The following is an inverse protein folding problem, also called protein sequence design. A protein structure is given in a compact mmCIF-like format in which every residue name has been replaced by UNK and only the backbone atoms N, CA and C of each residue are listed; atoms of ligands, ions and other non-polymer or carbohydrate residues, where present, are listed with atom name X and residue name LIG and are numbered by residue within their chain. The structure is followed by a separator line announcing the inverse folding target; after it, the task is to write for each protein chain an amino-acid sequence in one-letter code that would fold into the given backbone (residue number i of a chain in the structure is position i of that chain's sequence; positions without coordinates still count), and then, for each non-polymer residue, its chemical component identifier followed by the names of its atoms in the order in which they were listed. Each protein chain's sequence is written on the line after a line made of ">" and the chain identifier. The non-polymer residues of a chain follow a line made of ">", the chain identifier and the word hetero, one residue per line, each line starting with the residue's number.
data_IF_485099979374
#
_entry.id   IF_485099979374
#
_cell.length_a   1.000
_cell.length_b   1.000
_cell.length_c   1.000
_cell.angle_alpha   90.00
_cell.angle_beta   90.00
_cell.angle_gamma   90.00
#
_symmetry.space_group_name_H-M   'P 1'
#
loop_
_entity.id
_entity.type
_entity.pdbx_description
1 polymer ?
#
# COMPACT_ATOMS: atom_id res chain seq x y z
N UNK A 1 15.21 -0.13 42.36
CA UNK A 1 14.73 -0.05 42.05
C UNK A 1 14.35 0.57 40.76
N UNK A 2 15.47 1.83 40.56
CA UNK A 2 15.36 2.81 39.22
C UNK A 2 15.50 1.95 37.96
N UNK A 3 16.91 0.85 38.19
CA UNK A 3 17.95 0.18 36.72
C UNK A 3 16.40 -0.61 36.21
N UNK A 4 15.58 -0.97 36.99
CA UNK A 4 14.55 -2.45 36.00
C UNK A 4 13.32 -1.30 35.70
N UNK A 5 13.11 0.10 35.68
CA UNK A 5 12.39 0.92 35.08
C UNK A 5 12.82 1.70 33.87
N UNK A 6 13.93 2.13 33.55
CA UNK A 6 15.00 2.16 32.72
C UNK A 6 14.82 1.41 31.69
N UNK A 7 15.14 -0.76 32.40
CA UNK A 7 14.79 -1.27 31.18
C UNK A 7 13.52 -1.58 30.33
N UNK A 8 12.67 -1.48 31.29
CA UNK A 8 11.00 -1.66 30.89
C UNK A 8 10.85 0.26 29.77
N UNK A 9 11.60 1.22 30.42
CA UNK A 9 11.36 2.14 29.12
C UNK A 9 11.97 1.67 27.71
N UNK A 10 13.38 1.51 27.71
CA UNK A 10 13.98 0.92 27.13
C UNK A 10 13.43 -0.07 25.74
N UNK A 11 12.68 -1.02 26.27
CA UNK A 11 12.43 -2.04 25.73
C UNK A 11 10.63 -1.58 25.46
N UNK A 12 10.15 -0.69 26.07
CA UNK A 12 8.87 0.21 25.51
C UNK A 12 9.42 0.70 24.26
N UNK A 13 10.35 1.47 24.28
CA UNK A 13 10.64 2.76 23.34
C UNK A 13 11.30 1.30 21.77
N UNK A 14 11.95 0.26 22.09
CA UNK A 14 11.99 -0.64 21.34
C UNK A 14 11.32 -1.35 20.36
N UNK A 15 10.01 -1.21 21.30
CA UNK A 15 8.34 -1.98 20.56
C UNK A 15 8.04 -0.42 20.09
N UNK A 16 8.43 0.04 19.87
CA UNK A 16 7.90 1.60 19.18
C UNK A 16 8.73 2.23 18.07
N UNK A 17 8.55 1.27 17.82
CA UNK A 17 9.74 1.05 16.13
C UNK A 17 8.69 1.02 15.00
N UNK A 18 7.93 2.00 15.10
CA UNK A 18 6.56 2.23 14.17
C UNK A 18 7.24 2.29 12.54
N UNK A 19 7.22 1.00 12.06
CA UNK A 19 7.39 0.75 11.00
C UNK A 19 6.30 1.41 10.34
N UNK A 20 6.31 3.02 10.09
CA UNK A 20 5.00 3.31 9.17
C UNK A 20 4.42 2.59 7.53
N UNK A 21 3.69 2.22 7.81
CA UNK A 21 2.77 1.95 6.85
C UNK A 21 2.26 2.88 6.13
N UNK A 22 2.60 2.64 4.69
CA UNK A 22 1.92 4.04 3.93
C UNK A 22 0.51 3.31 3.15
N UNK A 23 0.74 2.15 3.11
CA UNK A 23 -1.02 1.47 2.56
C UNK A 23 -1.25 0.15 3.63
N UNK A 24 -2.18 -0.12 4.25
CA UNK A 24 -2.72 -0.98 5.04
C UNK A 24 -3.24 -2.00 4.26
N UNK A 25 -4.33 -1.66 3.25
CA UNK A 25 -4.55 -3.58 2.04
C UNK A 25 -5.06 -2.06 0.81
N UNK A 26 -5.10 -3.28 -0.33
CA UNK A 26 -5.54 -2.98 -1.45
C UNK A 26 -6.74 -2.75 -1.71
N UNK A 27 -7.09 -3.01 -2.76
CA UNK A 27 -8.11 -3.02 -3.67
C UNK A 27 -8.63 -4.33 -4.86
N UNK A 28 -9.52 -4.88 -4.61
CA UNK A 28 -9.92 -6.00 -5.67
C UNK A 28 -9.52 -5.64 -6.88
N UNK A 29 -9.65 -4.71 -7.38
CA UNK A 29 -9.45 -4.59 -9.09
C UNK A 29 -8.90 -3.16 -9.05
N UNK A 30 -7.66 -2.53 -9.82
CA UNK A 30 -7.27 -1.46 -10.70
C UNK A 30 -6.78 -1.73 -12.42
N UNK A 31 -6.64 -0.55 -13.14
CA UNK A 31 -7.31 -1.27 -14.01
C UNK A 31 -5.35 -0.27 -14.89
N UNK A 32 -4.88 -0.85 -16.13
CA UNK A 32 -3.79 -0.28 -16.30
C UNK A 32 -3.81 0.48 -17.67
N UNK A 33 -3.62 1.32 -18.43
CA UNK A 33 -3.84 2.22 -19.37
C UNK A 33 -2.79 1.92 -20.51
N UNK A 34 -3.07 0.88 -21.34
CA UNK A 34 -1.90 0.02 -21.85
C UNK A 34 -2.05 0.52 -23.31
N UNK A 35 -1.08 0.98 -23.73
CA UNK A 35 -0.46 1.64 -25.32
C UNK A 35 -0.08 0.48 -25.77
N UNK A 36 -0.91 0.18 -27.03
CA UNK A 36 -0.74 -0.62 -28.30
C UNK A 36 0.13 -0.61 -29.43
N UNK A 37 1.50 -1.25 -28.86
CA UNK A 37 2.50 -0.65 -29.50
C UNK A 37 1.94 -1.47 -31.19
N UNK A 38 3.28 -1.10 -32.14
CA UNK A 38 2.67 -1.21 -33.59
C UNK A 38 3.52 -3.36 -33.75
N UNK A 39 2.28 -4.12 -34.21
CA UNK A 39 2.92 -5.59 -34.43
C UNK A 39 2.31 -6.00 -32.55
N UNK A 40 1.78 -5.50 -31.85
CA UNK A 40 0.92 -6.13 -30.99
C UNK A 40 0.31 -6.49 -30.75
N UNK A 41 -0.30 -8.06 -29.99
CA UNK A 41 -1.72 -8.96 -30.04
C UNK A 41 -2.07 -9.15 -29.13
N UNK A 42 -3.22 -9.62 -29.10
CA UNK A 42 -4.40 -9.82 -27.91
C UNK A 42 -3.48 -10.59 -27.08
N UNK A 43 -3.19 -12.39 -27.83
CA UNK A 43 -2.44 -13.55 -27.20
C UNK A 43 -1.20 -12.95 -26.46
N UNK A 44 -0.06 -12.02 -26.97
CA UNK A 44 0.92 -10.99 -26.45
C UNK A 44 0.11 -10.44 -24.85
N UNK A 45 -0.87 -9.44 -25.22
CA UNK A 45 -1.09 -8.96 -24.20
C UNK A 45 -1.82 -9.35 -23.41
N UNK A 46 -2.56 -10.82 -23.11
CA UNK A 46 -3.22 -12.00 -22.45
C UNK A 46 -1.78 -12.38 -21.75
N UNK A 47 -0.99 -12.93 -22.44
CA UNK A 47 -0.14 -13.24 -21.55
C UNK A 47 1.12 -12.47 -20.78
N UNK A 48 1.49 -11.02 -21.12
CA UNK A 48 2.23 -10.01 -20.11
C UNK A 48 0.71 -9.49 -19.07
N UNK A 49 -0.12 -10.22 -18.72
CA UNK A 49 -1.20 -9.68 -18.04
C UNK A 49 -1.76 -10.47 -17.42
N UNK A 50 -1.46 -11.79 -18.01
CA UNK A 50 -2.14 -12.96 -17.27
C UNK A 50 -4.03 -13.49 -17.16
N UNK A 51 -3.93 -12.27 -17.93
CA UNK A 51 -5.58 -12.26 -18.27
C UNK A 51 -6.38 -13.00 -19.68
N UNK A 52 -7.38 -13.70 -19.93
CA UNK A 52 -8.38 -13.84 -20.65
C UNK A 52 -8.24 -13.12 -21.93
N UNK A 53 -8.10 -13.04 -23.03
CA UNK A 53 -8.58 -11.80 -23.65
C UNK A 53 -10.02 -11.70 -23.66
N UNK A 54 -10.98 -12.31 -23.44
CA UNK A 54 -12.30 -12.15 -23.71
C UNK A 54 -12.18 -10.93 -21.72
N UNK A 55 -11.83 -11.35 -20.59
CA UNK A 55 -11.63 -10.41 -20.02
C UNK A 55 -10.98 -8.83 -20.33
N UNK A 56 -10.10 -9.27 -21.22
CA UNK A 56 -9.69 -7.68 -21.63
C UNK A 56 -10.47 -7.24 -22.96
N UNK A 57 -11.45 -7.74 -23.67
CA UNK A 57 -12.28 -6.94 -23.97
C UNK A 57 -13.13 -6.78 -23.33
N UNK A 58 -14.08 -7.01 -21.87
CA UNK A 58 -15.06 -6.89 -21.20
C UNK A 58 -14.93 -5.52 -20.47
N UNK A 59 -13.61 -5.24 -20.61
CA UNK A 59 -13.31 -3.40 -20.47
C UNK A 59 -12.87 -2.91 -21.51
N UNK A 60 -13.18 -2.99 -22.87
CA UNK A 60 -12.61 -2.29 -24.28
C UNK A 60 -13.30 -2.65 -25.32
N UNK A 61 -14.50 -2.22 -25.25
CA UNK A 61 -15.64 -3.03 -26.07
C UNK A 61 -16.32 -1.97 -26.98
N UNK A 62 -15.39 -1.28 -26.98
CA UNK A 62 -15.50 0.51 -28.08
C UNK A 62 -14.24 0.53 -28.74
N UNK A 63 -13.21 -0.29 -28.43
CA UNK A 63 -11.95 0.02 -28.93
C UNK A 63 -11.12 -1.02 -29.11
N UNK A 64 -12.15 -2.40 -29.03
CA UNK A 64 -12.00 -3.82 -29.78
C UNK A 64 -13.22 -4.28 -29.92
N UNK A 65 -14.11 -3.93 -31.37
CA UNK A 65 -15.11 -4.71 -31.26
C UNK A 65 -15.02 -6.37 -32.02
N UNK A 66 -13.94 -6.84 -32.07
CA UNK A 66 -13.58 -7.98 -32.75
C UNK A 66 -12.06 -8.94 -31.69
N UNK A 67 -12.34 -9.97 -31.66
CA UNK A 67 -11.40 -10.87 -30.95
C UNK A 67 -9.93 -10.95 -32.06
N UNK A 68 -10.23 -10.79 -33.21
CA UNK A 68 -9.55 -11.19 -34.22
C UNK A 68 -8.45 -10.19 -34.30
N UNK A 69 -8.51 -9.34 -34.10
CA UNK A 69 -7.43 -7.76 -34.29
C UNK A 69 -7.65 -6.61 -33.31
N UNK A 70 -6.42 -6.02 -33.18
CA UNK A 70 -6.36 -4.98 -32.35
C UNK A 70 -5.83 -4.29 -33.40
N UNK A 71 -6.13 -2.62 -33.29
CA UNK A 71 -5.64 -1.66 -34.12
C UNK A 71 -4.71 -1.16 -33.31
N UNK A 72 -3.10 -0.92 -33.37
CA UNK A 72 -2.38 -0.37 -33.01
C UNK A 72 -2.20 1.02 -32.74
N UNK A 73 -1.73 1.91 -31.70
CA UNK A 73 -1.88 3.71 -31.09
C UNK A 73 -3.35 3.64 -31.03
N UNK A 74 -3.79 2.44 -30.27
CA UNK A 74 -4.59 2.87 -29.25
C UNK A 74 -4.14 2.26 -27.72
N UNK A 75 -5.06 2.97 -26.75
CA UNK A 75 -4.95 2.40 -25.44
C UNK A 75 -6.18 1.91 -25.18
N UNK A 76 -6.28 0.72 -23.96
CA UNK A 76 -7.08 -0.19 -23.70
C UNK A 76 -6.46 -0.17 -22.06
N UNK A 77 -7.90 -0.27 -21.29
CA UNK A 77 -7.87 -1.11 -19.91
C UNK A 77 -7.93 -2.26 -19.54
N UNK A 78 -6.04 -2.65 -19.16
CA UNK A 78 -5.88 -3.90 -18.35
C UNK A 78 -6.46 -4.27 -17.28
N UNK A 79 -6.98 -5.20 -16.65
CA UNK A 79 -7.43 -5.45 -15.32
C UNK A 79 -6.89 -5.78 -14.41
N UNK A 80 -6.35 -5.99 -13.31
CA UNK A 80 -5.11 -6.13 -12.13
C UNK A 80 -5.43 -6.14 -10.72
N UNK A 81 -5.37 -7.26 -9.83
CA UNK A 81 -5.22 -6.47 -8.71
C UNK A 81 -4.58 -6.25 -8.19
N UNK A 82 -5.18 -4.73 -7.21
CA UNK A 82 -4.06 -4.10 -6.34
C UNK A 82 -3.76 -4.21 -4.82
N UNK A 83 -2.65 -4.39 -4.96
CA UNK A 83 -2.02 -5.15 -3.36
C UNK A 83 -1.55 -4.16 -2.43
N UNK A 84 -1.50 -4.03 -1.39
CA UNK A 84 -0.22 -3.38 -0.45
C UNK A 84 1.04 -4.43 -0.52
N UNK A 85 2.14 -3.79 -1.08
CA UNK A 85 3.08 -4.68 -1.35
C UNK A 85 4.26 -4.06 -0.23
N UNK A 86 4.87 -4.83 0.78
CA UNK A 86 5.35 -4.77 1.91
C UNK A 86 5.24 -3.54 2.73
N UNK A 87 3.79 -3.29 2.91
CA UNK A 87 3.23 -1.67 3.59
C UNK A 87 3.73 -0.54 3.49
N UNK A 88 4.19 -0.82 1.59
CA UNK A 88 4.83 0.47 1.60
C UNK A 88 4.59 1.03 0.25
N UNK A 89 3.72 0.72 -0.76
CA UNK A 89 2.80 0.85 -1.87
C UNK A 89 2.06 0.00 -2.26
N UNK A 90 1.21 0.76 -3.09
CA UNK A 90 -0.25 -0.17 -4.10
C UNK A 90 0.61 -0.27 -5.13
N UNK A 91 0.38 -1.65 -5.29
CA UNK A 91 0.85 -2.53 -6.83
C UNK A 91 0.67 -3.50 -7.14
N UNK A 92 0.71 -4.31 -8.27
CA UNK A 92 0.59 -5.82 -8.32
C UNK A 92 2.33 -6.15 -8.95
N UNK A 93 2.58 -7.31 -8.92
CA UNK A 93 3.92 -8.07 -9.34
C UNK A 93 3.47 -9.15 -10.31
N UNK A 94 3.05 -8.49 -11.70
CA UNK A 94 3.40 -9.69 -12.52
C UNK A 94 4.53 -10.46 -12.80
N UNK A 95 3.98 -11.27 -13.69
CA UNK A 95 5.46 -12.56 -13.46
C UNK A 95 5.43 -13.21 -15.44
N UNK A 96 6.72 -11.93 -15.90
CA UNK A 96 7.02 -11.96 -17.13
C UNK A 96 8.15 -13.29 -17.21
N UNK A 97 7.88 -14.10 -18.63
CA UNK A 97 9.19 -15.04 -18.90
C UNK A 97 9.80 -14.61 -20.16
N UNK A 98 10.97 -14.72 -19.79
CA UNK A 98 12.05 -13.84 -20.57
C UNK A 98 12.24 -14.40 -22.09
N UNK A 99 12.54 -13.88 -22.53
CA UNK A 99 12.62 -13.84 -24.31
C UNK A 99 13.95 -13.78 -24.37
N UNK A 100 15.03 -14.27 -25.24
CA UNK A 100 16.36 -13.82 -26.10
C UNK A 100 16.00 -12.64 -26.60
N UNK A 101 17.28 -12.21 -25.62
CA UNK A 101 17.75 -10.08 -26.11
C UNK A 101 16.77 -9.61 -25.76
N UNK A 102 15.92 -9.73 -24.65
CA UNK A 102 15.52 -8.90 -23.43
C UNK A 102 16.04 -8.58 -22.66
N UNK A 103 15.97 -6.72 -22.20
CA UNK A 103 16.30 -6.29 -21.49
C UNK A 103 15.30 -5.38 -20.72
N UNK A 104 15.12 -5.12 -19.01
CA UNK A 104 14.34 -4.52 -18.20
C UNK A 104 14.01 -2.75 -18.99
N UNK A 105 14.66 -2.40 -20.08
CA UNK A 105 14.38 -1.47 -20.57
C UNK A 105 12.93 -2.04 -21.86
N UNK A 106 13.18 -2.94 -22.33
CA UNK A 106 12.24 -3.36 -23.43
C UNK A 106 11.01 -3.93 -22.99
N UNK A 107 11.27 -4.47 -21.34
CA UNK A 107 9.90 -4.88 -21.10
C UNK A 107 9.34 -3.87 -20.28
N UNK A 108 9.56 -3.01 -19.70
CA UNK A 108 8.92 -1.97 -19.11
C UNK A 108 8.17 -1.10 -20.05
N UNK A 109 9.33 -0.60 -21.26
CA UNK A 109 8.55 0.80 -21.71
C UNK A 109 8.21 -0.03 -23.03
N UNK A 110 8.73 -0.98 -23.60
CA UNK A 110 7.73 -1.96 -25.14
C UNK A 110 6.73 -2.98 -24.12
N UNK A 111 7.44 -3.69 -23.85
CA UNK A 111 5.66 -4.96 -23.48
C UNK A 111 5.10 -4.39 -22.51
N UNK A 112 5.16 -3.74 -21.22
CA UNK A 112 4.18 -3.28 -20.52
C UNK A 112 3.72 -1.84 -20.46
N UNK A 113 4.13 -1.18 -22.03
CA UNK A 113 4.22 -0.10 -22.63
C UNK A 113 3.99 1.36 -21.47
N UNK A 114 5.00 1.15 -21.04
CA UNK A 114 5.64 2.23 -19.81
C UNK A 114 4.75 2.36 -18.40
N UNK A 115 3.64 1.21 -18.46
CA UNK A 115 2.99 1.34 -17.37
C UNK A 115 3.90 0.53 -15.40
N UNK A 116 5.55 0.40 -16.11
CA UNK A 116 6.22 0.43 -15.09
C UNK A 116 7.72 1.14 -15.85
N UNK A 117 8.54 1.13 -15.15
CA UNK A 117 9.78 1.75 -15.34
C UNK A 117 11.44 0.68 -15.54
N UNK A 118 11.91 0.72 -15.69
CA UNK A 118 13.30 -0.07 -15.84
C UNK A 118 14.25 -0.43 -14.60
N UNK A 119 14.06 1.01 -13.88
CA UNK A 119 14.77 1.31 -12.33
C UNK A 119 13.59 0.17 -11.35
N UNK A 120 12.40 0.81 -11.46
CA UNK A 120 11.50 -0.46 -10.68
C UNK A 120 11.67 -2.08 -11.01
N UNK A 121 11.40 -2.47 -12.14
CA UNK A 121 11.57 -4.24 -12.90
C UNK A 121 12.90 -4.08 -12.04
N UNK A 122 14.34 -3.61 -12.41
CA UNK A 122 15.49 -3.70 -11.74
C UNK A 122 15.47 -3.77 -10.35
N UNK A 123 14.62 -3.30 -9.39
CA UNK A 123 14.52 -3.09 -8.45
C UNK A 123 14.65 -4.21 -7.65
N UNK A 124 13.36 -5.36 -8.20
CA UNK A 124 12.38 -5.81 -7.57
C UNK A 124 13.24 -7.78 -8.43
N UNK A 125 14.36 -7.30 -9.13
CA UNK A 125 14.80 -8.59 -9.40
C UNK A 125 16.35 -8.85 -9.21
N UNK A 126 16.96 -10.21 -9.40
CA UNK A 126 18.28 -10.35 -9.08
C UNK A 126 19.52 -10.33 -9.74
N UNK A 127 18.74 -10.44 -11.30
CA UNK A 127 19.66 -10.58 -12.60
C UNK A 127 20.25 -9.35 -12.90
N UNK A 128 21.46 -9.59 -13.80
CA UNK A 128 22.46 -8.57 -13.88
C UNK A 128 21.65 -8.20 -15.36
N UNK A 129 21.35 -6.57 -15.38
CA UNK A 129 20.65 -5.84 -16.35
C UNK A 129 21.26 -6.07 -17.75
N UNK A 130 22.53 -6.68 -18.10
CA UNK A 130 23.18 -6.62 -18.92
C UNK A 130 23.03 -8.54 -19.45
N UNK A 131 22.62 -8.94 -18.62
CA UNK A 131 22.06 -10.76 -19.17
C UNK A 131 21.21 -11.15 -17.79
N UNK A 132 20.06 -10.60 -18.42
CA UNK A 132 19.37 -11.71 -18.08
C UNK A 132 19.02 -13.17 -18.80
N UNK A 133 18.77 -14.15 -17.89
CA UNK A 133 19.11 -15.38 -18.85
C UNK A 133 17.40 -15.78 -19.47
N UNK A 134 17.73 -16.05 -20.44
CA UNK A 134 16.06 -16.34 -21.06
C UNK A 134 15.23 -17.82 -20.45
N UNK A 135 15.77 -18.48 -19.64
CA UNK A 135 14.87 -19.31 -19.23
C UNK A 135 14.23 -18.84 -17.76
N UNK A 136 14.41 -17.61 -17.47
CA UNK A 136 14.20 -17.18 -16.28
C UNK A 136 12.55 -16.02 -16.09
N UNK A 137 11.84 -16.40 -15.07
CA UNK A 137 11.32 -15.18 -15.04
C UNK A 137 11.67 -14.04 -14.38
N UNK A 138 10.90 -12.32 -15.00
CA UNK A 138 11.04 -11.04 -14.36
C UNK A 138 9.73 -10.95 -13.58
N UNK A 139 9.68 -10.56 -12.32
CA UNK A 139 8.78 -9.66 -11.46
C UNK A 139 8.87 -8.24 -12.16
N UNK A 140 7.54 -8.40 -12.57
CA UNK A 140 7.05 -6.67 -13.34
C UNK A 140 6.23 -6.23 -12.62
N UNK A 141 6.76 -4.93 -11.55
CA UNK A 141 5.72 -4.53 -10.42
C UNK A 141 5.47 -3.02 -11.55
N UNK A 142 3.80 -2.96 -11.57
CA UNK A 142 2.98 -1.91 -11.47
C UNK A 142 2.08 -1.63 -10.85
N UNK A 143 2.20 -0.32 -10.46
CA UNK A 143 1.74 0.52 -9.22
C UNK A 143 0.40 0.69 -9.98
N UNK A 144 -0.80 1.01 -8.58
CA UNK A 144 -1.61 1.21 -8.78
C UNK A 144 -2.41 2.03 -7.56
N UNK A 145 -3.81 2.85 -7.60
CA UNK A 145 -4.37 3.50 -6.78
C UNK A 145 -5.77 2.73 -6.71
N UNK A 146 -6.07 2.92 -4.95
CA UNK A 146 -7.37 2.54 -4.37
C UNK A 146 -8.47 3.95 -4.55
N UNK A 147 -7.91 4.79 -4.65
CA UNK A 147 -8.63 6.34 -4.44
C UNK A 147 -8.24 6.86 -3.04
N UNK A 148 -8.76 7.92 -3.04
CA UNK A 148 -8.94 8.79 -1.77
C UNK A 148 -10.01 9.71 -1.34
N UNK A 149 -10.76 9.10 -0.71
CA UNK A 149 -12.22 9.58 0.12
C UNK A 149 -11.62 10.49 0.56
N UNK A 150 -10.84 11.64 0.66
CA UNK A 150 -10.43 12.89 1.14
C UNK A 150 -10.87 13.94 -0.30
N UNK A 151 -10.12 13.23 -1.62
CA UNK A 151 -10.30 14.08 -2.58
C UNK A 151 -11.90 13.90 -3.19
N UNK A 152 -12.04 12.44 -3.34
CA UNK A 152 -13.71 12.00 -3.59
C UNK A 152 -14.49 10.64 -3.10
N UNK A 153 -15.62 10.66 -2.58
CA UNK A 153 -15.88 9.35 -2.43
C UNK A 153 -16.68 8.45 -3.54
N UNK A 154 -16.95 8.87 -5.05
CA UNK A 154 -17.62 8.66 -5.95
C UNK A 154 -16.60 7.57 -7.23
N UNK A 155 -15.38 7.36 -6.47
CA UNK A 155 -13.91 6.83 -7.61
C UNK A 155 -13.14 6.17 -6.52
N UNK A 156 -13.51 4.80 -7.01
CA UNK A 156 -12.88 3.55 -6.28
C UNK A 156 -12.34 2.64 -7.19
N UNK A 157 -12.38 2.93 -8.58
CA UNK A 157 -11.49 2.48 -9.29
C UNK A 157 -10.32 3.31 -9.97
N UNK A 158 -9.28 2.91 -10.05
CA UNK A 158 -8.58 3.62 -10.41
C UNK A 158 -7.63 3.11 -11.81
N UNK A 159 -6.96 3.86 -13.15
CA UNK A 159 -6.86 3.35 -14.02
C UNK A 159 -4.97 3.80 -13.56
N UNK A 160 -3.85 3.35 -13.79
CA UNK A 160 -2.74 3.56 -13.74
C UNK A 160 -2.34 4.41 -15.14
N UNK A 161 -1.93 5.44 -15.84
CA UNK A 161 -2.16 5.69 -16.65
C UNK A 161 -0.83 6.65 -17.22
N UNK A 162 -0.08 5.76 -17.74
CA UNK A 162 1.31 6.55 -18.69
C UNK A 162 1.11 7.32 -19.25
N UNK A 163 1.76 8.90 -19.16
CA UNK A 163 1.79 10.19 -19.63
C UNK A 163 2.60 9.78 -21.03
N UNK A 164 1.92 10.07 -22.16
CA UNK A 164 2.75 10.02 -23.39
C UNK A 164 2.72 11.40 -23.99
N UNK A 165 3.87 11.77 -25.23
CA UNK A 165 4.13 13.54 -25.57
C UNK A 165 2.77 13.96 -25.62
N UNK A 166 1.65 13.27 -26.35
CA UNK A 166 0.41 13.80 -27.00
C UNK A 166 -0.31 14.67 -25.41
N UNK A 167 -0.49 13.88 -24.28
CA UNK A 167 -1.39 14.17 -23.49
C UNK A 167 -1.61 15.38 -22.85
N UNK A 168 -2.35 15.99 -22.17
CA UNK A 168 -2.56 17.15 -21.47
C UNK A 168 -3.41 16.80 -20.58
N UNK A 169 -3.62 17.40 -19.24
CA UNK A 169 -4.71 17.50 -18.59
C UNK A 169 -6.58 17.25 -19.02
N UNK A 170 -6.22 18.75 -20.09
CA UNK A 170 -7.14 18.73 -20.76
C UNK A 170 -7.95 17.93 -21.79
N UNK A 171 -6.94 17.44 -22.50
CA UNK A 171 -7.04 16.04 -23.11
C UNK A 171 -7.66 14.82 -22.18
N UNK A 172 -7.26 14.50 -21.32
CA UNK A 172 -7.46 13.34 -20.46
C UNK A 172 -8.58 13.41 -19.73
N UNK A 173 -8.69 14.89 -19.28
CA UNK A 173 -10.19 15.06 -18.43
C UNK A 173 -11.36 15.10 -19.74
N UNK A 174 -11.35 15.09 -21.09
CA UNK A 174 -11.63 14.93 -22.27
C UNK A 174 -12.04 13.45 -22.32
N UNK A 175 -11.44 13.25 -22.30
CA UNK A 175 -11.64 11.71 -22.67
C UNK A 175 -12.37 10.96 -21.27
N UNK A 176 -11.94 10.89 -20.46
CA UNK A 176 -12.17 10.03 -19.12
C UNK A 176 -13.98 10.36 -18.74
N UNK A 177 -14.74 11.51 -20.36
CA UNK A 177 -15.96 12.07 -20.09
C UNK A 177 -16.65 12.41 -18.81
N UNK A 178 -16.25 13.32 -17.68
CA UNK A 178 -16.37 13.34 -16.40
C UNK A 178 -17.96 14.31 -16.51
N UNK A 179 -19.23 14.05 -15.50
CA UNK A 179 -20.52 14.66 -15.96
C UNK A 179 -20.30 15.80 -15.47
N UNK A 180 -21.33 16.66 -16.34
CA UNK A 180 -21.34 18.41 -16.14
C UNK A 180 -21.73 19.09 -15.01
N UNK A 181 -20.86 19.78 -14.21
CA UNK A 181 -20.38 19.92 -12.68
C UNK A 181 -19.47 19.63 -11.84
N UNK A 182 -18.75 18.57 -12.31
CA UNK A 182 -17.35 17.94 -11.72
C UNK A 182 -16.32 18.70 -12.32
N UNK A 183 -15.33 19.49 -11.86
CA UNK A 183 -13.80 20.38 -12.16
C UNK A 183 -13.53 19.16 -11.92
N UNK A 184 -13.16 18.49 -13.46
CA UNK A 184 -12.40 17.19 -13.66
C UNK A 184 -11.10 17.91 -13.43
N UNK A 185 -10.79 18.80 -13.92
CA UNK A 185 -9.37 19.10 -13.98
C UNK A 185 -8.49 19.00 -12.12
N UNK A 186 -9.21 19.62 -11.88
CA UNK A 186 -9.22 20.19 -10.09
C UNK A 186 -9.20 19.32 -9.44
N UNK A 187 -10.07 18.06 -9.93
CA UNK A 187 -10.32 16.18 -9.17
C UNK A 187 -8.85 15.54 -9.72
N UNK A 188 -8.30 15.70 -10.95
CA UNK A 188 -7.27 15.28 -11.35
C UNK A 188 -5.77 15.51 -11.07
N UNK A 189 -5.76 16.72 -10.67
CA UNK A 189 -4.73 17.47 -9.64
C UNK A 189 -4.47 16.94 -8.60
N UNK A 190 -5.74 16.87 -7.73
CA UNK A 190 -5.60 16.74 -6.15
C UNK A 190 -5.53 15.20 -6.41
N UNK A 191 -5.70 14.17 -7.06
CA UNK A 191 -5.38 12.73 -7.14
C UNK A 191 -4.04 12.70 -7.19
N UNK A 192 -3.03 13.33 -8.58
CA UNK A 192 -2.22 13.79 -8.31
C UNK A 192 -1.02 14.97 -8.83
N UNK A 193 -1.42 15.10 -6.91
CA UNK A 193 -0.64 16.55 -6.55
C UNK A 193 1.13 16.65 -7.11
N UNK A 194 0.85 18.06 -8.07
CA UNK A 194 2.32 18.07 -8.27
C UNK A 194 2.70 17.52 -9.63
N UNK A 195 1.76 16.69 -10.30
CA UNK A 195 2.18 16.07 -11.21
C UNK A 195 2.14 17.10 -12.54
N UNK A 196 2.99 17.08 -13.81
CA UNK A 196 2.94 17.50 -14.65
C UNK A 196 2.22 17.08 -15.89
N UNK A 197 0.98 16.77 -16.19
CA UNK A 197 0.28 15.89 -17.08
C UNK A 197 0.76 16.19 -18.84
N UNK A 198 1.23 16.92 -18.84
CA UNK A 198 2.31 17.54 -20.43
C UNK A 198 3.52 16.81 -20.47
N UNK A 199 4.43 16.40 -19.15
CA UNK A 199 5.53 15.74 -19.56
C UNK A 199 5.53 14.88 -20.24
N UNK A 200 4.84 13.87 -20.97
CA UNK A 200 5.38 13.11 -22.17
C UNK A 200 5.79 11.87 -21.42
N UNK A 201 5.94 11.65 -20.26
CA UNK A 201 6.31 10.59 -19.18
C UNK A 201 5.96 10.43 -17.94
N UNK A 202 6.23 9.57 -17.27
CA UNK A 202 5.75 9.07 -15.61
C UNK A 202 4.25 8.65 -15.86
N UNK A 203 3.63 8.22 -14.60
CA UNK A 203 2.17 7.73 -14.27
C UNK A 203 1.55 8.88 -13.40
N UNK A 204 0.52 8.87 -14.06
CA UNK A 204 -0.84 9.33 -12.84
C UNK A 204 -1.74 8.30 -12.45
N UNK A 205 -2.61 8.64 -11.88
CA UNK A 205 -3.73 7.79 -11.62
C UNK A 205 -4.91 8.41 -11.99
N UNK A 206 -5.94 8.29 -12.70
CA UNK A 206 -6.96 8.26 -13.11
C UNK A 206 -7.80 7.62 -12.55
N UNK A 207 -9.67 8.38 -12.12
CA UNK A 207 -10.53 7.43 -11.97
C UNK A 207 -10.97 6.43 -13.42
N UNK A 208 -11.48 5.20 -12.85
CA UNK A 208 -11.42 4.32 -14.17
C UNK A 208 -13.06 3.48 -14.03
N UNK A 209 -13.04 3.10 -15.48
CA UNK A 209 -14.73 2.91 -15.24
C UNK A 209 -14.63 0.99 -15.82
N UNK A 210 -15.94 0.94 -14.50
CA UNK A 210 -16.14 -1.54 -14.63
C UNK A 210 -16.44 -1.35 -15.94
N UNK A 211 -16.81 -2.55 -16.34
CA UNK A 211 -17.33 -3.29 -17.33
C UNK A 211 -18.73 -3.23 -18.04
N UNK A 212 -19.14 -2.13 -17.24
CA UNK A 212 -20.92 -0.94 -17.74
C UNK A 212 -20.25 0.50 -17.92
N UNK A 213 -19.61 0.37 -18.30
CA UNK A 213 -18.88 1.77 -18.38
C UNK A 213 -18.87 2.79 -17.16
N UNK A 214 -19.51 2.54 -15.94
CA UNK A 214 -19.87 2.84 -15.04
C UNK A 214 -18.18 3.46 -14.22
N UNK A 215 -18.44 4.70 -13.70
CA UNK A 215 -17.13 4.95 -12.37
C UNK A 215 -17.94 4.30 -11.31
N UNK A 216 -17.28 3.95 -10.35
CA UNK A 216 -16.89 2.68 -9.26
C UNK A 216 -16.76 3.54 -8.04
N UNK A 217 -17.89 3.89 -7.13
CA UNK A 217 -17.42 4.54 -5.46
C UNK A 217 -16.30 4.10 -5.37
N UNK A 218 -15.89 4.76 -4.33
CA UNK A 218 -14.77 4.64 -3.00
C UNK A 218 -15.21 3.73 -2.46
N UNK A 219 -14.86 2.33 -1.76
CA UNK A 219 -15.63 1.57 -0.80
C UNK A 219 -14.34 1.62 0.37
N UNK A 220 -15.15 2.57 1.37
CA UNK A 220 -14.10 2.14 2.81
C UNK A 220 -14.02 0.83 3.27
N UNK A 221 -12.71 -0.01 3.02
CA UNK A 221 -12.79 -1.04 3.45
C UNK A 221 -12.75 -0.89 5.35
N UNK A 222 -14.13 -1.79 5.56
CA UNK A 222 -14.08 -2.20 7.16
C UNK A 222 -13.19 -2.83 7.45
N UNK A 223 -12.11 -2.61 7.51
CA UNK A 223 -11.64 -3.21 8.14
C UNK A 223 -9.88 -2.92 8.68
N UNK A 224 -10.27 -2.09 10.32
CA UNK A 224 -9.19 -1.50 11.09
C UNK A 224 -9.76 -1.23 12.19
N UNK A 225 -9.17 -1.13 13.41
CA UNK A 225 -9.42 -0.77 14.62
C UNK A 225 -8.96 0.61 14.12
N UNK A 226 -9.76 1.66 14.55
CA UNK A 226 -9.24 3.11 14.40
C UNK A 226 -8.00 3.19 14.85
N UNK A 227 -7.03 4.11 14.52
CA UNK A 227 -5.84 4.64 15.02
C UNK A 227 -6.08 5.12 16.68
N UNK A 228 -7.37 5.56 16.76
CA UNK A 228 -7.69 5.97 18.02
C UNK A 228 -8.28 5.09 19.21
N UNK A 229 -8.37 3.68 18.93
CA UNK A 229 -8.65 2.52 19.52
C UNK A 229 -7.11 1.76 19.60
N UNK A 230 -6.73 1.47 18.85
CA UNK A 230 -4.96 1.16 18.57
C UNK A 230 -4.29 2.36 20.39
N UNK A 231 -4.48 3.49 20.40
CA UNK A 231 -4.43 4.70 21.01
C UNK A 231 -5.02 4.45 22.55
N UNK A 232 -5.89 3.98 22.59
CA UNK A 232 -6.95 3.20 23.13
C UNK A 232 -6.47 2.29 24.35
N UNK A 233 -6.32 1.11 23.29
CA UNK A 233 -5.63 0.07 24.25
C UNK A 233 -4.58 0.15 24.80
N UNK A 234 -3.06 1.03 23.83
CA UNK A 234 -2.09 1.09 24.87
C UNK A 234 -2.30 1.79 26.12
N UNK A 235 -3.32 2.63 26.07
CA UNK A 235 -3.25 3.55 27.48
C UNK A 235 -4.08 2.36 28.62
N UNK A 236 -4.26 2.03 28.29
CA UNK A 236 -5.34 0.45 28.69
C UNK A 236 -4.47 -0.14 29.56
N UNK A 237 -3.59 -0.74 28.94
CA UNK A 237 -2.66 -1.47 29.27
C UNK A 237 -1.56 -0.45 29.91
N UNK A 238 -1.10 0.20 29.89
CA UNK A 238 -0.09 1.07 30.62
C UNK A 238 -0.74 0.99 31.84
N UNK A 239 -1.84 1.55 32.06
CA UNK A 239 -2.57 2.02 33.58
C UNK A 239 -2.80 0.58 34.04
N UNK A 240 -3.42 -0.73 33.67
CA UNK A 240 -3.32 -1.84 34.15
C UNK A 240 -1.96 -2.61 34.67
N UNK A 241 -0.82 -1.67 33.98
CA UNK A 241 0.63 -2.14 34.13
C UNK A 241 0.66 -1.37 35.68
N UNK A 242 0.50 0.26 35.87
CA UNK A 242 0.95 0.93 36.93
C UNK A 242 -0.03 0.80 37.66
N UNK A 243 -1.08 0.18 37.94
CA UNK A 243 -2.45 -0.33 39.25
C UNK A 243 -2.24 -1.24 39.14
N UNK A 244 -0.97 -3.07 38.54
CA UNK A 244 -0.68 -3.71 39.26
C UNK A 244 0.34 -3.42 40.03
N UNK A 245 1.45 -2.84 39.71
CA UNK A 245 2.81 -2.39 40.17
C UNK A 245 2.42 -1.70 41.65
N UNK A 246 1.33 -0.94 41.76
CA UNK A 246 0.68 0.07 42.69
C UNK A 246 0.19 -0.72 43.88
N UNK A 247 -0.27 -1.75 43.31
CA UNK A 247 -1.13 -3.24 44.13
C UNK A 247 -0.10 -3.83 44.89
N UNK A 248 0.89 -4.26 44.16
CA UNK A 248 2.15 -5.17 44.81
C UNK A 248 2.95 -4.36 45.51
N UNK A 249 3.05 -2.99 45.50
CA UNK A 249 3.97 -2.46 46.35
C UNK A 249 3.00 -1.68 47.79
N UNK A 250 2.00 -1.93 47.57
CA UNK A 250 1.21 -1.69 48.38
C UNK A 250 1.40 -3.20 49.60
N UNK A 251 0.88 -3.76 48.99
CA UNK A 251 0.83 -5.33 49.59
C UNK A 251 1.99 -5.66 50.33
N UNK A 252 3.26 -5.34 49.60
CA UNK A 252 4.42 -5.69 49.82
C UNK A 252 4.68 -4.46 51.69
N UNK A 253 4.26 -3.32 51.50
CA UNK A 253 4.35 -2.41 52.29
C UNK A 253 3.25 -3.20 53.27
N UNK A 254 2.09 -3.65 53.27
CA UNK A 254 1.30 -3.86 54.46
C UNK A 254 2.20 -4.69 54.77
N UNK A 255 2.69 -6.31 54.38
CA UNK A 255 3.37 -7.07 54.57
C UNK A 255 4.78 -6.86 55.83
N UNK A 256 5.23 -5.80 55.43
CA UNK A 256 6.31 -5.35 55.96
C UNK A 256 6.27 -4.35 57.18
N UNK A 257 5.10 -3.81 57.02
CA UNK A 257 4.10 -3.07 58.40
C UNK A 257 3.48 -4.58 59.02
N UNK A 258 2.92 -5.80 58.81
CA UNK A 258 2.42 -6.45 59.82
C UNK A 258 3.64 -7.34 60.34
N UNK A 259 4.79 -7.96 59.60
CA UNK A 259 6.08 -8.22 60.32
C UNK A 259 6.55 -7.30 61.36
N UNK A 260 7.11 -5.96 60.91
CA UNK A 260 7.32 -4.70 62.10
C UNK A 260 6.77 -4.61 63.24
N UNK A 261 5.04 -4.76 63.18
CA UNK A 261 4.59 -5.12 64.06
C UNK A 261 4.01 -6.32 65.05
N UNK A 262 4.56 -7.06 64.72
CA UNK A 262 4.75 -8.80 65.07
C UNK A 262 6.13 -8.89 65.65
N UNK A 263 7.49 -8.36 65.50
CA UNK A 263 8.84 -7.94 65.88
C UNK A 263 8.38 -7.49 67.08
N UNK A 264 7.84 -5.98 66.77
CA UNK A 264 7.85 -5.14 67.92
C UNK A 264 6.89 -5.59 69.11
N UNK A 265 5.64 -7.00 69.21
CA UNK A 265 5.72 -7.83 69.97
C UNK A 265 6.28 -8.95 70.88
N UNK A 266 7.52 -8.77 70.00
CA UNK A 266 8.35 -10.52 70.75
C UNK A 266 9.58 -9.26 71.61
N UNK A 267 9.43 -8.54 72.23
CA UNK A 267 10.44 -8.13 72.94
C UNK A 267 10.60 -8.19 74.45
N UNK A 268 10.79 -9.29 75.02
CA UNK A 268 10.73 -9.71 76.63
C UNK A 268 11.81 -8.66 77.34
N UNK A 269 11.21 -8.49 78.86
CA UNK A 269 11.71 -7.88 79.67
C UNK A 269 13.10 -8.50 80.36
N UNK A 270 14.43 -7.74 80.02
CA UNK A 270 15.54 -8.18 81.00
C UNK A 270 15.86 -6.76 81.70
N UNK A 271 15.48 -6.52 82.89
CA UNK A 271 16.39 -5.42 84.17
C UNK A 271 16.87 -6.49 84.50
N UNK A 272 18.33 -5.84 84.16
CA UNK A 272 19.79 -5.95 85.50
C UNK A 272 20.42 -5.16 85.56
N UNK A 273 20.51 -4.27 86.20
CA UNK A 273 21.63 -3.27 86.53
C UNK A 273 21.52 -2.10 87.15
N UNK A 274 22.09 -2.25 88.85
CA UNK A 274 22.38 -2.06 89.51
C UNK A 274 23.14 -0.92 89.78
N UNK A 275 23.26 1.16 90.12
CA UNK A 275 24.08 1.48 90.64
C UNK A 275 24.36 2.00 92.41
N UNK A 276 25.67 1.39 92.12
CA UNK A 276 26.34 2.10 93.80
C UNK A 276 25.33 2.82 94.95
#
# INVERSE_FOLDING_TARGET
>A
MFFNLKLCFLILASLYSHAYSQCATGCDLALGSYYVWDQNNLTFISEISSKSIDEIISYNKEEIPNKDSIKSTIRIDLPFSCECIDKQFLGHVFRYKVRSGDTYDKIAKTYYSNLTDSNWVQKFNSFNPNNIPDTSSVNVTVNCSCGDSKVSKEYGLFVTYPLRPEDSLESIVRDLNFSAGTDGADLLRRYNPGADFSAGTGIVYVPGRDKDGNFVPFKSSKGGLSTGGIAGIAVAVVAGLLLLVGYFGFYRKKKVEKFRLSTASEDPSSRGGFQI
#
